data_IF_247822115037
#
_entry.id   IF_247822115037
#
_cell.length_a   1.000
_cell.length_b   1.000
_cell.length_c   1.000
_cell.angle_alpha   90.00
_cell.angle_beta   90.00
_cell.angle_gamma   90.00
#
_symmetry.space_group_name_H-M   'P 1'
#
loop_
_entity.id
_entity.type
_entity.pdbx_description
1 polymer ?
#
# COMPACT_ATOMS: atom_id res chain seq x y z
N UNK A 1 0.10 -21.61 -1.42
CA UNK A 1 0.13 -20.42 -2.11
C UNK A 1 -0.36 -18.83 -1.52
N UNK A 2 0.53 -17.96 -1.04
CA UNK A 2 -0.25 -16.78 -0.44
C UNK A 2 -1.21 -16.39 -1.19
N UNK A 3 -2.29 -16.12 -0.54
CA UNK A 3 -3.30 -15.09 -1.13
C UNK A 3 -3.23 -13.84 -1.45
N UNK A 4 -2.57 -13.21 -0.66
CA UNK A 4 -1.82 -12.03 -0.53
C UNK A 4 -0.43 -11.53 -0.18
N UNK A 5 -0.02 -10.32 -0.68
CA UNK A 5 1.57 -10.28 -0.21
C UNK A 5 1.29 -8.72 -0.06
N UNK A 6 1.46 -7.98 1.26
CA UNK A 6 1.43 -6.75 1.45
C UNK A 6 3.03 -6.00 1.68
N UNK A 7 2.93 -4.93 0.38
CA UNK A 7 4.65 -4.47 -0.05
C UNK A 7 4.65 -2.98 0.73
N UNK A 8 5.73 -2.64 0.97
CA UNK A 8 6.43 -0.96 1.31
C UNK A 8 7.56 -0.83 0.21
N UNK A 9 7.13 0.29 -0.68
CA UNK A 9 8.56 1.26 -1.44
C UNK A 9 9.36 1.69 -0.65
N UNK A 10 10.39 1.98 -0.52
CA UNK A 10 11.88 2.38 -0.12
C UNK A 10 12.64 3.27 -1.60
N UNK A 11 12.70 4.51 -1.49
CA UNK A 11 13.80 4.88 -2.47
C UNK A 11 15.06 4.42 -1.80
N UNK A 12 16.04 3.80 -2.19
CA UNK A 12 17.53 4.28 -2.06
C UNK A 12 18.23 5.60 -2.18
N UNK A 13 19.48 5.82 -1.22
CA UNK A 13 19.87 6.73 -1.34
C UNK A 13 21.58 6.33 -1.79
N UNK A 14 22.15 7.31 -1.96
CA UNK A 14 23.58 6.68 -2.36
C UNK A 14 23.94 5.38 -3.29
N UNK A 15 23.10 5.06 -3.45
CA UNK A 15 22.58 3.80 -4.58
C UNK A 15 22.36 4.14 -5.57
N UNK A 16 23.33 3.86 -7.17
CA UNK A 16 22.41 4.12 -8.18
C UNK A 16 22.46 2.92 -9.62
N UNK A 17 22.89 1.71 -8.81
CA UNK A 17 22.41 0.69 -9.52
C UNK A 17 22.41 -0.73 -8.69
N UNK A 18 21.65 -1.44 -9.45
CA UNK A 18 21.45 -2.71 -8.78
C UNK A 18 23.18 -3.72 -8.32
N UNK A 19 23.94 -2.96 -9.03
CA UNK A 19 25.50 -3.27 -8.87
C UNK A 19 25.73 -2.88 -7.59
N UNK A 20 25.32 -1.27 -7.24
CA UNK A 20 25.85 -0.86 -6.05
C UNK A 20 25.21 -1.75 -4.62
N UNK A 21 24.08 -2.24 -4.99
CA UNK A 21 23.41 -2.85 -3.82
C UNK A 21 23.81 -4.12 -3.51
N UNK A 22 24.37 -5.05 -4.56
CA UNK A 22 25.30 -6.09 -4.59
C UNK A 22 26.02 -5.96 -3.76
N UNK A 23 27.29 -4.61 -4.05
CA UNK A 23 28.42 -4.18 -3.42
C UNK A 23 28.22 -3.80 -1.66
N UNK A 24 27.13 -2.77 -1.64
CA UNK A 24 27.14 -1.85 -0.59
C UNK A 24 26.16 -2.35 0.22
N UNK A 25 25.21 -3.24 0.21
CA UNK A 25 24.12 -3.84 1.11
C UNK A 25 23.91 -5.03 0.98
N UNK A 26 23.77 -5.89 0.16
CA UNK A 26 24.19 -7.66 0.48
C UNK A 26 25.16 -8.34 0.90
N UNK A 27 26.46 -7.21 1.49
CA UNK A 27 27.08 -7.76 1.55
C UNK A 27 27.21 -7.26 3.29
N UNK A 28 26.26 -6.43 4.04
CA UNK A 28 26.14 -6.25 5.27
C UNK A 28 25.03 -7.98 6.09
N UNK A 29 25.86 -7.36 7.49
CA UNK A 29 25.00 -8.29 8.36
C UNK A 29 24.80 -7.17 9.90
N UNK A 30 23.79 -7.28 10.12
CA UNK A 30 23.15 -6.45 11.13
C UNK A 30 22.77 -7.37 12.35
N UNK A 31 23.05 -6.74 13.51
CA UNK A 31 23.13 -7.19 15.30
C UNK A 31 22.73 -6.43 16.20
N UNK A 32 21.26 -7.01 16.61
CA UNK A 32 21.22 -6.15 17.63
C UNK A 32 20.68 -6.96 18.94
N UNK A 33 21.44 -6.76 20.16
CA UNK A 33 21.67 -7.17 21.35
C UNK A 33 20.23 -7.62 21.66
N UNK A 34 20.29 -8.73 22.99
CA UNK A 34 19.36 -9.30 23.19
C UNK A 34 19.32 -8.32 24.65
N UNK A 35 18.22 -7.78 24.43
CA UNK A 35 17.70 -6.91 25.86
C UNK A 35 17.66 -7.68 26.94
N UNK A 36 18.54 -7.64 28.46
CA UNK A 36 18.38 -8.40 29.10
C UNK A 36 18.40 -6.92 30.32
N UNK A 37 17.11 -7.35 31.59
CA UNK A 37 16.88 -6.88 32.22
C UNK A 37 18.32 -6.99 33.60
N UNK A 38 18.41 -5.67 34.12
CA UNK A 38 19.71 -5.57 35.05
C UNK A 38 19.86 -5.90 36.53
N UNK A 39 18.45 -7.13 36.50
CA UNK A 39 18.72 -8.15 37.54
C UNK A 39 19.67 -9.22 37.17
N UNK A 40 19.36 -9.89 35.50
CA UNK A 40 19.43 -10.69 35.21
C UNK A 40 21.44 -10.97 34.39
N UNK A 41 22.06 -9.18 34.72
CA UNK A 41 23.36 -9.29 33.80
C UNK A 41 24.59 -10.02 34.63
N UNK A 42 24.78 -10.15 35.67
CA UNK A 42 25.68 -10.97 35.76
C UNK A 42 25.03 -12.36 35.13
N UNK A 43 23.89 -13.00 35.37
CA UNK A 43 23.71 -14.56 34.36
C UNK A 43 24.04 -14.53 32.95
N UNK A 44 23.77 -13.30 32.66
CA UNK A 44 24.06 -12.88 30.92
C UNK A 44 25.65 -13.36 30.33
N UNK A 45 26.71 -12.55 31.49
CA UNK A 45 28.11 -12.49 31.46
C UNK A 45 28.51 -13.70 30.93
N UNK A 46 28.16 -14.62 31.31
CA UNK A 46 28.32 -16.34 30.90
C UNK A 46 27.90 -16.99 29.33
N UNK A 47 26.82 -16.51 28.83
CA UNK A 47 26.38 -16.11 27.17
C UNK A 47 27.34 -15.79 26.24
N UNK A 48 27.77 -16.78 25.48
CA UNK A 48 28.58 -16.56 24.26
C UNK A 48 27.67 -15.10 23.28
N UNK A 49 28.93 -14.58 22.78
CA UNK A 49 28.13 -13.73 22.07
C UNK A 49 27.06 -13.76 21.03
N UNK A 50 26.96 -15.09 20.47
CA UNK A 50 25.69 -15.53 19.45
C UNK A 50 24.73 -15.59 20.34
N UNK A 51 24.93 -15.98 21.80
CA UNK A 51 23.23 -16.20 22.56
C UNK A 51 23.36 -14.32 22.81
N UNK A 52 24.20 -13.59 22.64
CA UNK A 52 23.47 -12.31 23.10
C UNK A 52 23.35 -11.48 22.08
N UNK A 53 23.17 -11.37 21.07
CA UNK A 53 22.99 -11.28 19.86
C UNK A 53 21.41 -11.55 18.32
N UNK A 54 20.83 -11.08 18.38
CA UNK A 54 19.85 -11.26 17.22
C UNK A 54 20.65 -10.99 15.93
N UNK A 55 20.67 -12.13 15.20
CA UNK A 55 21.19 -11.53 13.39
C UNK A 55 20.23 -11.33 12.47
N UNK A 56 20.77 -10.54 11.73
CA UNK A 56 19.62 -10.34 10.42
C UNK A 56 20.91 -10.35 9.30
N UNK A 57 20.50 -10.96 8.33
CA UNK A 57 21.41 -11.36 7.02
C UNK A 57 19.99 -11.61 5.69
N UNK A 58 21.26 -11.66 4.76
CA UNK A 58 20.18 -11.74 3.51
C UNK A 58 20.75 -13.51 3.19
N UNK A 59 19.75 -14.38 2.60
CA UNK A 59 19.85 -15.67 2.43
C UNK A 59 20.22 -15.48 0.60
N UNK A 60 19.82 -16.46 -0.23
CA UNK A 60 20.47 -16.43 -1.45
C UNK A 60 19.69 -15.66 -2.90
N UNK A 61 20.59 -14.90 -2.87
CA UNK A 61 20.07 -13.52 -4.18
C UNK A 61 19.79 -14.60 -5.29
N UNK A 62 18.81 -14.13 -5.69
CA UNK A 62 18.25 -14.68 -7.03
C UNK A 62 19.08 -14.04 -8.09
N UNK A 63 18.66 -14.23 -9.22
CA UNK A 63 19.27 -14.37 -10.92
C UNK A 63 19.05 -12.70 -10.55
N UNK A 64 19.43 -11.73 -11.50
CA UNK A 64 18.95 -10.99 -12.24
C UNK A 64 17.37 -10.87 -13.32
N UNK A 65 16.97 -10.17 -13.24
CA UNK A 65 15.78 -10.10 -14.36
C UNK A 65 15.30 -9.11 -14.51
N UNK A 66 14.42 -9.12 -15.59
CA UNK A 66 13.77 -8.34 -16.13
C UNK A 66 12.35 -8.19 -16.39
N UNK A 67 11.45 -7.14 -16.80
CA UNK A 67 10.10 -7.10 -17.11
C UNK A 67 10.38 -6.06 -18.29
N UNK A 68 10.00 -6.65 -19.18
CA UNK A 68 9.12 -5.71 -20.37
C UNK A 68 7.73 -5.18 -20.36
N UNK A 69 7.60 -4.17 -20.50
CA UNK A 69 6.38 -3.71 -21.07
C UNK A 69 6.33 -2.75 -21.62
N UNK A 70 5.19 -3.04 -23.02
CA UNK A 70 4.73 -2.46 -24.12
C UNK A 70 4.12 -0.62 -23.63
N UNK A 71 4.05 0.02 -23.89
CA UNK A 71 3.19 1.29 -23.97
C UNK A 71 2.26 1.18 -25.03
N UNK A 72 1.53 2.69 -25.52
CA UNK A 72 0.62 2.00 -26.40
C UNK A 72 1.42 2.48 -27.86
N UNK A 73 2.47 3.66 -27.67
CA UNK A 73 3.03 3.53 -28.70
C UNK A 73 4.55 2.82 -28.96
N UNK A 74 4.70 1.13 -28.76
CA UNK A 74 5.40 0.30 -29.00
C UNK A 74 6.66 0.79 -28.36
N UNK A 75 6.72 1.77 -27.53
CA UNK A 75 8.22 1.59 -26.74
C UNK A 75 8.31 0.94 -25.71
N UNK A 76 9.07 -0.03 -25.89
CA UNK A 76 9.43 -1.48 -24.68
C UNK A 76 10.12 -0.42 -23.74
N UNK A 77 10.21 -0.51 -22.36
CA UNK A 77 10.77 0.02 -21.28
C UNK A 77 10.65 -1.61 -20.96
N UNK A 78 12.13 -1.65 -20.28
CA UNK A 78 12.50 -2.91 -19.53
C UNK A 78 13.21 -2.55 -17.92
N UNK A 79 12.34 -2.86 -16.64
CA UNK A 79 12.74 -2.70 -15.52
C UNK A 79 13.41 -4.34 -15.25
N UNK A 80 15.18 -4.17 -14.87
CA UNK A 80 15.79 -4.86 -14.37
C UNK A 80 15.40 -5.22 -12.45
N UNK A 81 15.48 -6.40 -11.96
CA UNK A 81 15.08 -6.35 -10.75
C UNK A 81 15.75 -7.10 -10.26
N UNK A 82 16.00 -7.83 -9.32
CA UNK A 82 16.46 -9.23 -8.25
C UNK A 82 15.81 -9.55 -6.97
N UNK A 83 15.79 -10.15 -6.70
CA UNK A 83 15.06 -10.48 -5.18
C UNK A 83 15.56 -11.53 -4.20
N UNK A 84 15.57 -10.94 -2.94
CA UNK A 84 16.78 -11.89 -1.83
C UNK A 84 15.58 -12.10 -0.64
N UNK A 85 16.04 -13.53 -0.10
CA UNK A 85 15.40 -13.15 1.44
C UNK A 85 16.26 -12.50 2.82
N UNK A 86 15.63 -11.66 3.17
CA UNK A 86 16.36 -11.32 4.38
C UNK A 86 16.00 -11.97 5.79
N UNK A 87 16.48 -12.76 6.39
CA UNK A 87 16.53 -13.84 7.26
C UNK A 87 16.54 -13.07 8.75
N UNK A 88 15.49 -12.80 9.66
CA UNK A 88 15.88 -11.97 10.77
C UNK A 88 15.40 -13.20 11.90
N UNK A 89 16.61 -12.75 13.18
CA UNK A 89 16.25 -13.28 13.98
C UNK A 89 15.39 -12.13 15.42
N UNK A 90 14.40 -12.63 15.95
CA UNK A 90 13.95 -11.87 17.34
C UNK A 90 13.52 -12.80 18.10
N UNK A 91 12.90 -11.67 19.21
CA UNK A 91 12.78 -12.74 20.68
C UNK A 91 11.29 -13.22 20.60
N UNK A 92 11.13 -14.67 21.22
CA UNK A 92 9.99 -15.01 21.75
C UNK A 92 9.61 -14.34 22.71
N UNK A 93 8.32 -14.88 23.42
CA UNK A 93 8.00 -14.27 24.37
C UNK A 93 8.44 -14.97 25.93
N UNK A 94 9.08 -16.19 25.50
CA UNK A 94 9.08 -17.07 26.78
C UNK A 94 10.88 -17.31 26.58
N UNK A 95 11.51 -16.21 27.57
CA UNK A 95 12.94 -16.36 27.34
C UNK A 95 13.82 -16.57 28.15
N UNK A 96 13.24 -17.60 29.15
CA UNK A 96 13.56 -17.78 30.51
C UNK A 96 12.92 -19.28 30.71
N UNK A 97 13.36 -20.19 31.40
CA UNK A 97 12.90 -21.56 31.96
C UNK A 97 12.03 -21.06 33.44
N UNK A 98 11.44 -22.10 34.16
CA UNK A 98 10.85 -21.70 35.64
C UNK A 98 12.18 -21.54 36.45
N UNK A 99 13.63 -21.56 36.23
CA UNK A 99 14.20 -21.68 37.52
C UNK A 99 15.03 -19.85 36.78
N UNK A 100 14.41 -19.21 36.24
CA UNK A 100 15.12 -17.90 35.81
C UNK A 100 16.75 -18.17 35.06
N UNK A 101 16.53 -19.31 34.33
CA UNK A 101 17.75 -18.96 33.39
C UNK A 101 17.56 -19.21 32.25
N UNK A 102 18.67 -18.28 31.35
CA UNK A 102 18.06 -17.89 29.74
C UNK A 102 17.93 -19.36 28.94
N UNK A 103 16.75 -19.53 28.79
CA UNK A 103 17.06 -20.97 27.40
C UNK A 103 17.66 -20.44 26.17
N UNK A 104 18.59 -21.58 25.35
CA UNK A 104 19.04 -21.86 24.44
C UNK A 104 18.90 -21.06 23.13
N UNK A 105 19.58 -20.44 22.44
CA UNK A 105 19.17 -19.36 21.38
C UNK A 105 17.76 -20.17 20.53
N UNK A 106 17.91 -21.39 19.94
CA UNK A 106 16.62 -21.92 19.43
C UNK A 106 15.57 -21.90 20.54
N UNK A 107 15.48 -22.02 21.52
CA UNK A 107 14.36 -21.85 21.94
C UNK A 107 13.88 -20.73 23.05
N UNK A 108 14.55 -19.37 22.27
CA UNK A 108 14.10 -18.14 22.77
C UNK A 108 14.17 -17.11 21.12
N UNK A 109 14.12 -17.56 20.46
CA UNK A 109 14.71 -16.87 18.76
C UNK A 109 13.44 -17.55 18.00
N UNK A 110 12.57 -16.29 17.82
CA UNK A 110 11.95 -16.67 16.44
C UNK A 110 12.96 -16.11 14.76
N UNK A 111 12.39 -16.74 13.94
CA UNK A 111 12.83 -16.36 12.92
C UNK A 111 11.92 -16.05 11.83
N UNK A 112 12.15 -15.35 10.84
CA UNK A 112 11.46 -14.29 9.87
C UNK A 112 12.21 -14.43 8.44
N UNK A 113 11.78 -14.90 7.49
CA UNK A 113 12.41 -14.69 6.41
C UNK A 113 10.97 -13.88 5.70
N UNK A 114 11.94 -12.65 5.15
CA UNK A 114 10.80 -11.13 4.56
C UNK A 114 11.58 -11.58 2.98
N UNK A 115 10.70 -11.31 1.94
CA UNK A 115 10.95 -11.34 1.03
C UNK A 115 11.66 -9.51 0.36
N UNK A 116 12.76 -9.49 -0.05
CA UNK A 116 13.05 -7.98 -0.34
C UNK A 116 13.39 -7.90 -1.78
N UNK A 117 12.71 -6.46 -2.54
CA UNK A 117 12.97 -6.66 -4.33
C UNK A 117 13.73 -5.87 -3.99
N UNK A 118 15.07 -5.29 -5.18
CA UNK A 118 15.80 -4.62 -6.04
C UNK A 118 15.76 -4.17 -6.94
N UNK A 119 14.92 -2.76 -7.24
CA UNK A 119 14.78 -2.55 -8.88
C UNK A 119 15.57 -1.18 -9.17
N UNK A 120 15.45 -0.78 -10.46
CA UNK A 120 15.52 0.30 -10.99
C UNK A 120 14.24 0.96 -11.99
N UNK A 121 14.30 2.28 -11.50
CA UNK A 121 13.25 3.06 -12.29
C UNK A 121 13.42 4.21 -12.43
N UNK A 122 13.63 4.91 -13.38
CA UNK A 122 14.11 6.79 -13.55
C UNK A 122 14.87 7.05 -13.46
N UNK A 123 15.81 5.89 -13.78
CA UNK A 123 17.57 6.18 -12.87
C UNK A 123 18.09 6.19 -11.53
N UNK A 124 16.90 5.51 -10.61
CA UNK A 124 17.20 5.21 -9.18
C UNK A 124 16.51 4.28 -8.98
N UNK A 125 17.42 3.60 -7.82
CA UNK A 125 17.10 2.43 -7.09
C UNK A 125 16.21 2.30 -5.81
N UNK A 126 15.24 1.64 -6.18
CA UNK A 126 14.05 1.31 -5.21
C UNK A 126 14.20 -0.06 -4.24
N UNK A 127 13.56 -0.06 -2.95
CA UNK A 127 13.64 -1.43 -2.50
C UNK A 127 11.93 -1.39 -2.28
N UNK A 128 11.61 -2.91 -2.06
CA UNK A 128 10.10 -3.10 -2.08
C UNK A 128 10.41 -3.95 -0.49
N UNK A 129 9.93 -4.31 0.49
CA UNK A 129 10.10 -4.83 1.49
C UNK A 129 8.26 -5.70 1.58
N UNK A 130 8.11 -6.97 1.75
CA UNK A 130 7.05 -7.54 1.62
C UNK A 130 6.99 -8.52 3.10
N UNK A 131 6.47 -7.89 4.27
CA UNK A 131 5.69 -7.72 5.12
C UNK A 131 4.84 -6.87 5.77
N UNK A 132 3.38 -7.25 6.39
CA UNK A 132 2.76 -6.68 7.09
C UNK A 132 2.90 -6.40 8.28
N UNK A 133 4.03 -6.80 9.23
CA UNK A 133 4.50 -6.55 9.99
C UNK A 133 5.47 -5.34 10.29
N UNK A 134 5.25 -3.99 10.86
CA UNK A 134 5.90 -3.00 10.52
C UNK A 134 7.42 -3.53 11.47
N UNK A 135 7.67 -4.58 12.72
CA UNK A 135 8.68 -4.63 13.26
C UNK A 135 9.43 -5.20 12.31
N UNK A 136 9.11 -6.21 11.37
CA UNK A 136 10.03 -6.98 10.45
C UNK A 136 10.36 -5.87 9.32
N UNK A 137 9.46 -5.03 9.06
CA UNK A 137 9.92 -3.75 8.04
C UNK A 137 11.27 -3.14 8.36
N UNK A 138 11.24 -2.70 9.99
CA UNK A 138 11.94 -2.24 10.48
C UNK A 138 13.73 -2.07 10.78
N UNK A 139 13.08 -4.00 10.67
CA UNK A 139 14.66 -5.38 11.02
C UNK A 139 15.38 -5.29 9.96
N UNK A 140 14.46 -5.27 8.66
CA UNK A 140 14.81 -5.60 7.04
C UNK A 140 15.44 -4.17 7.04
N UNK A 141 15.30 -2.93 7.03
CA UNK A 141 15.91 -1.44 7.00
C UNK A 141 17.27 -1.44 7.80
N UNK A 142 17.18 -1.99 9.02
CA UNK A 142 18.68 -1.66 9.76
C UNK A 142 19.60 -2.66 9.19
N UNK A 143 19.22 -4.02 8.83
CA UNK A 143 19.97 -4.76 7.59
C UNK A 143 20.17 -4.35 6.77
N UNK A 144 19.23 -3.41 5.49
CA UNK A 144 20.11 -2.56 4.25
C UNK A 144 20.60 -1.50 5.09
N UNK A 145 20.23 -0.72 6.17
CA UNK A 145 21.23 0.38 6.48
C UNK A 145 20.55 1.66 6.46
N UNK A 146 19.66 2.23 7.52
CA UNK A 146 18.61 3.25 7.62
C UNK A 146 19.33 4.49 6.39
N UNK A 147 20.50 4.56 6.48
CA UNK A 147 21.49 5.68 6.08
C UNK A 147 21.39 5.78 4.35
N UNK A 148 20.93 4.98 3.65
CA UNK A 148 20.36 4.54 2.67
C UNK A 148 19.18 3.93 2.29
N UNK A 149 18.65 4.43 3.33
CA UNK A 149 17.26 4.76 2.99
C UNK A 149 16.29 5.87 3.10
N UNK A 150 15.98 6.85 2.04
CA UNK A 150 15.25 8.33 1.72
C UNK A 150 14.46 8.11 2.96
N UNK A 151 14.11 9.27 3.16
CA UNK A 151 13.04 9.24 4.91
C UNK A 151 11.73 9.31 3.72
N UNK A 152 11.60 10.46 2.53
CA UNK A 152 10.88 10.21 1.93
C UNK A 152 11.03 10.43 0.22
N UNK A 153 9.59 9.81 -0.52
CA UNK A 153 9.70 9.43 -1.73
C UNK A 153 8.37 9.69 -2.12
N UNK A 154 8.47 11.29 -2.91
CA UNK A 154 8.19 12.45 -3.64
C UNK A 154 7.50 11.60 -4.74
N UNK A 155 8.36 11.14 -5.67
CA UNK A 155 7.66 10.40 -6.77
C UNK A 155 6.61 9.26 -6.59
N UNK A 156 6.29 8.45 -5.35
CA UNK A 156 5.74 7.88 -4.69
C UNK A 156 4.47 8.12 -3.75
N UNK A 157 4.08 9.42 -3.54
CA UNK A 157 3.33 9.88 -2.55
C UNK A 157 2.00 10.17 -3.58
N UNK A 158 1.01 9.53 -3.44
CA UNK A 158 -0.28 9.92 -3.96
C UNK A 158 -0.63 10.91 -4.16
N UNK A 159 -1.02 11.70 -5.25
CA UNK A 159 -2.23 12.88 -5.43
C UNK A 159 -3.35 12.70 -3.96
N UNK A 160 -3.59 13.69 -3.67
CA UNK A 160 -4.57 13.63 -2.25
C UNK A 160 -6.07 13.17 -2.84
N UNK A 161 -6.45 13.73 -4.20
CA UNK A 161 -7.69 13.61 -4.87
C UNK A 161 -7.28 12.26 -5.95
N UNK A 162 -6.63 11.78 -6.10
CA UNK A 162 -6.24 10.62 -6.86
C UNK A 162 -7.21 9.68 -6.91
N UNK A 163 -7.45 8.83 -5.65
CA UNK A 163 -8.60 7.92 -5.50
C UNK A 163 -9.89 8.76 -5.21
N UNK A 164 -10.08 10.03 -5.35
CA UNK A 164 -11.84 10.34 -5.63
C UNK A 164 -12.18 9.99 -7.44
N UNK A 165 -10.85 10.72 -7.53
CA UNK A 165 -11.02 10.78 -9.22
C UNK A 165 -11.47 9.31 -9.74
N UNK A 166 -10.40 8.09 -8.89
CA UNK A 166 -11.06 6.77 -9.55
C UNK A 166 -12.04 6.17 -9.42
N UNK A 167 -12.93 6.88 -8.45
CA UNK A 167 -14.43 6.61 -8.29
C UNK A 167 -15.08 7.60 -8.93
N UNK A 168 -14.88 8.46 -9.39
CA UNK A 168 -15.36 9.17 -10.02
C UNK A 168 -15.43 8.69 -11.55
N UNK A 169 -14.17 8.12 -12.38
CA UNK A 169 -14.31 7.43 -13.83
C UNK A 169 -14.63 6.07 -13.58
N UNK A 170 -14.23 5.41 -12.61
CA UNK A 170 -15.57 4.28 -12.30
C UNK A 170 -17.30 4.77 -12.20
N UNK A 171 -18.08 5.07 -11.74
CA UNK A 171 -19.23 5.75 -11.81
C UNK A 171 -19.87 6.76 -12.77
N UNK A 172 -18.88 7.02 -13.55
CA UNK A 172 -19.46 8.23 -14.52
C UNK A 172 -18.71 7.29 -15.94
N UNK A 173 -17.36 6.89 -16.38
CA UNK A 173 -16.84 6.66 -17.27
C UNK A 173 -16.37 5.48 -17.36
N UNK A 174 -17.73 4.48 -16.87
CA UNK A 174 -17.23 2.96 -16.94
C UNK A 174 -16.14 2.39 -16.46
N UNK A 175 -15.33 2.94 -15.72
CA UNK A 175 -13.82 2.64 -15.87
C UNK A 175 -13.13 2.94 -16.64
N UNK A 176 -12.94 3.32 -17.52
CA UNK A 176 -12.27 3.68 -18.46
C UNK A 176 -11.36 5.00 -18.27
N UNK A 177 -10.10 4.59 -17.72
CA UNK A 177 -9.22 5.33 -17.40
C UNK A 177 -8.28 5.64 -18.88
N UNK A 178 -8.01 4.99 -19.53
CA UNK A 178 -7.11 5.44 -20.70
C UNK A 178 -7.67 4.42 -21.64
N UNK A 179 -7.24 4.64 -22.96
CA UNK A 179 -7.43 3.11 -23.89
C UNK A 179 -6.97 2.28 -23.93
N UNK A 180 -6.09 2.07 -22.90
CA UNK A 180 -5.79 0.59 -22.58
C UNK A 180 -5.94 0.04 -21.32
N UNK A 181 -6.65 0.80 -20.11
CA UNK A 181 -6.74 0.39 -18.46
C UNK A 181 -8.29 0.54 -18.92
N UNK A 182 -9.04 -0.58 -17.95
CA UNK A 182 -10.19 -0.17 -17.31
C UNK A 182 -10.08 -0.10 -15.79
N UNK A 183 -10.47 -0.08 -14.78
CA UNK A 183 -11.13 -0.21 -13.32
C UNK A 183 -12.27 -0.83 -13.10
N UNK A 184 -12.01 -2.40 -13.54
CA UNK A 184 -13.28 -2.99 -13.48
C UNK A 184 -14.00 -2.97 -11.94
N UNK A 185 -13.55 -3.08 -11.10
CA UNK A 185 -14.20 -2.94 -9.34
C UNK A 185 -13.30 -1.96 -8.87
N UNK A 186 -14.19 -1.61 -7.91
CA UNK A 186 -13.38 -0.90 -6.30
C UNK A 186 -14.13 -1.54 -5.25
N UNK A 187 -13.33 -2.32 -4.92
CA UNK A 187 -14.01 -3.33 -3.58
C UNK A 187 -13.69 -3.29 -2.10
N UNK A 188 -12.98 -1.90 -1.69
CA UNK A 188 -12.91 -1.08 -0.81
C UNK A 188 -12.31 -0.05 -0.94
N UNK A 189 -12.48 0.83 0.26
CA UNK A 189 -11.60 2.11 0.93
C UNK A 189 -11.51 2.14 1.86
N UNK A 190 -10.35 3.17 2.59
CA UNK A 190 -10.65 3.87 3.91
C UNK A 190 -10.59 5.40 3.90
N UNK A 191 -10.68 5.82 4.68
CA UNK A 191 -10.86 7.29 4.12
C UNK A 191 -11.15 8.13 5.83
N UNK A 192 -10.87 9.46 6.40
CA UNK A 192 -10.50 9.93 7.47
C UNK A 192 -12.06 11.06 7.08
N UNK A 193 -12.59 11.95 8.15
CA UNK A 193 -13.62 12.72 8.64
C UNK A 193 -12.83 13.71 9.61
N UNK A 194 -12.51 14.66 9.55
CA UNK A 194 -12.27 15.84 10.19
C UNK A 194 -10.62 15.74 10.64
N UNK A 195 -10.72 14.76 11.72
CA UNK A 195 -9.38 14.56 12.14
C UNK A 195 -8.84 12.87 11.64
N UNK A 196 -6.79 12.75 12.40
CA UNK A 196 -6.94 11.55 12.18
C UNK A 196 -7.63 10.07 12.60
N UNK A 197 -8.23 10.47 13.67
CA UNK A 197 -9.14 9.24 14.19
C UNK A 197 -10.00 9.04 14.08
N UNK A 198 -11.12 9.52 13.06
CA UNK A 198 -12.18 9.11 12.78
C UNK A 198 -12.51 8.58 10.96
N UNK A 199 -11.81 7.22 11.40
CA UNK A 199 -11.38 6.24 10.37
C UNK A 199 -12.77 5.60 9.69
N UNK A 200 -13.17 6.04 8.73
CA UNK A 200 -14.09 5.19 8.03
C UNK A 200 -13.65 4.32 6.60
N UNK A 201 -13.98 2.99 6.94
CA UNK A 201 -13.86 1.61 6.08
C UNK A 201 -14.95 1.04 5.55
N UNK A 202 -15.01 0.63 4.10
CA UNK A 202 -15.75 0.09 3.46
C UNK A 202 -15.08 -1.25 2.66
N UNK A 203 -15.58 -2.30 3.04
CA UNK A 203 -15.14 -3.52 1.72
C UNK A 203 -16.40 -4.48 1.11
N UNK A 204 -17.00 -4.00 0.44
CA UNK A 204 -17.64 -5.27 -0.26
C UNK A 204 -17.33 -5.15 -1.82
N UNK A 205 -17.75 -5.98 -2.48
CA UNK A 205 -17.28 -6.00 -4.15
C UNK A 205 -18.25 -5.10 -4.57
N UNK A 206 -18.90 -4.83 -4.34
CA UNK A 206 -20.08 -3.19 -4.80
C UNK A 206 -19.90 -1.97 -3.71
N UNK A 207 -18.51 -1.67 -3.39
CA UNK A 207 -18.25 -0.53 -2.49
C UNK A 207 -18.35 0.74 -2.79
N UNK A 208 -18.58 0.95 -4.19
CA UNK A 208 -18.26 2.31 -4.69
C UNK A 208 -19.88 2.12 -4.94
N UNK A 209 -21.46 1.26 -4.97
CA UNK A 209 -23.06 1.01 -4.54
C UNK A 209 -23.26 1.57 -2.66
N UNK A 210 -22.17 1.30 -2.06
CA UNK A 210 -22.45 1.69 -0.99
C UNK A 210 -22.55 2.99 -0.09
N UNK A 211 -24.12 3.54 0.26
CA UNK A 211 -24.12 4.84 1.01
C UNK A 211 -23.34 4.83 1.62
N UNK A 212 -22.52 4.47 2.44
CA UNK A 212 -21.80 5.12 2.98
C UNK A 212 -20.51 5.69 2.47
N UNK A 213 -19.87 4.52 1.39
CA UNK A 213 -19.01 5.65 0.26
C UNK A 213 -19.58 6.89 0.12
N UNK A 214 -20.61 6.78 -0.94
CA UNK A 214 -21.49 8.13 -1.26
C UNK A 214 -21.51 8.93 -0.50
N UNK A 215 -21.96 8.86 0.98
CA UNK A 215 -21.98 9.62 1.50
C UNK A 215 -20.60 10.47 1.77
N UNK A 216 -19.55 9.69 2.31
CA UNK A 216 -18.34 10.34 2.49
C UNK A 216 -17.95 11.18 0.91
N UNK A 217 -18.01 10.78 0.26
CA UNK A 217 -17.43 11.05 -1.13
C UNK A 217 -17.91 12.88 -1.23
N UNK A 218 -19.75 12.38 -1.46
CA UNK A 218 -20.48 13.65 -1.89
C UNK A 218 -20.06 14.77 -0.10
N UNK A 219 -19.56 14.30 1.04
CA UNK A 219 -19.26 15.54 1.74
C UNK A 219 -17.70 16.21 1.78
N UNK A 220 -17.14 15.97 0.77
CA UNK A 220 -16.29 16.51 0.04
C UNK A 220 -14.63 15.80 0.72
N UNK A 221 -14.84 14.69 1.50
CA UNK A 221 -13.64 13.93 1.82
C UNK A 221 -12.84 13.27 1.34
N UNK A 222 -11.60 12.99 1.57
CA UNK A 222 -10.66 12.66 0.68
C UNK A 222 -10.21 10.86 1.14
N UNK A 223 -10.16 10.11 0.21
CA UNK A 223 -9.77 8.96 0.47
C UNK A 223 -8.24 8.31 0.49
N UNK A 224 -8.20 7.70 1.45
CA UNK A 224 -6.51 7.09 1.81
C UNK A 224 -5.97 5.67 1.24
N UNK A 225 -7.04 5.41 0.98
CA UNK A 225 -6.40 4.06 0.41
C UNK A 225 -7.93 3.38 -0.32
N UNK A 226 -7.50 2.65 -1.66
CA UNK A 226 -8.38 1.93 -2.62
C UNK A 226 -8.07 0.48 -2.57
N UNK A 227 -8.86 -0.23 -3.01
CA UNK A 227 -8.88 -1.92 -2.87
C UNK A 227 -9.90 -1.72 -4.64
N UNK A 228 -8.85 -1.83 -5.69
CA UNK A 228 -9.43 -2.03 -6.83
C UNK A 228 -9.09 -3.48 -7.70
N UNK A 229 -9.71 -3.45 -8.80
CA UNK A 229 -9.43 -4.68 -10.02
C UNK A 229 -9.61 -3.68 -11.13
N UNK A 230 -7.92 -3.60 -11.59
CA UNK A 230 -7.92 -2.92 -13.07
C UNK A 230 -7.01 -4.31 -14.15
N UNK A 231 -7.68 -3.71 -15.31
CA UNK A 231 -7.13 -4.84 -16.51
C UNK A 231 -6.89 -3.57 -17.50
N UNK A 232 -5.87 -4.52 -17.68
CA UNK A 232 -5.49 -4.43 -19.46
C UNK A 232 -5.31 -5.24 -20.38
N UNK A 233 -4.59 -4.88 -21.69
CA UNK A 233 -4.33 -6.26 -22.47
C UNK A 233 -3.43 -7.26 -21.90
N UNK A 234 -2.73 -6.58 -20.48
CA UNK A 234 -1.22 -7.62 -20.42
C UNK A 234 -1.65 -8.71 -18.45
N UNK A 235 -2.56 -7.69 -18.05
CA UNK A 235 -3.04 -8.33 -16.54
C UNK A 235 -4.12 -7.96 -16.05
N UNK A 236 -4.59 -8.57 -15.17
CA UNK A 236 -5.57 -8.52 -14.52
C UNK A 236 -5.56 -8.81 -13.15
N UNK A 237 -5.56 -7.43 -11.98
CA UNK A 237 -4.52 -7.31 -10.97
C UNK A 237 -5.38 -6.69 -10.11
N UNK A 238 -5.39 -7.67 -8.89
CA UNK A 238 -6.40 -6.82 -7.70
C UNK A 238 -5.02 -6.76 -6.55
N UNK A 239 -5.75 -5.17 -6.15
CA UNK A 239 -4.76 -4.20 -5.04
C UNK A 239 -5.34 -3.83 -4.23
N UNK A 240 -4.70 -3.87 -2.91
CA UNK A 240 -4.96 -2.62 -2.47
C UNK A 240 -3.63 -1.13 -2.29
N UNK A 241 -4.17 -0.07 -2.69
CA UNK A 241 -2.96 0.78 -2.60
C UNK A 241 -3.60 2.06 -1.66
N UNK A 242 -2.23 2.98 -0.73
CA UNK A 242 -2.61 3.99 0.09
C UNK A 242 -1.84 5.01 -0.35
N UNK A 243 -1.75 6.23 0.28
CA UNK A 243 -1.51 7.56 -0.62
C UNK A 243 -0.03 7.56 -0.10
N UNK A 244 1.04 6.50 0.48
CA UNK A 244 2.20 6.44 0.32
C UNK A 244 2.86 5.23 -0.65
N UNK A 245 1.65 4.60 -1.11
CA UNK A 245 2.43 3.27 -2.08
C UNK A 245 2.56 1.86 -1.25
N UNK A 246 2.17 2.04 -0.26
CA UNK A 246 1.93 0.71 0.36
C UNK A 246 1.02 -0.09 -0.40
N UNK A 247 1.17 -1.39 -0.34
CA UNK A 247 0.29 -1.74 -1.61
C UNK A 247 -0.06 -3.38 -0.86
N UNK A 248 -1.23 -3.85 -0.95
CA UNK A 248 -1.64 -5.21 -0.91
C UNK A 248 -2.16 -6.05 -2.12
N UNK A 249 -1.34 -6.91 -2.75
CA UNK A 249 -1.64 -7.72 -4.09
C UNK A 249 -2.14 -8.88 -3.57
N UNK A 250 -3.44 -9.01 -4.34
CA UNK A 250 -3.79 -10.38 -3.96
C UNK A 250 -4.00 -11.35 -5.03
N UNK A 251 -2.79 -12.04 -5.03
CA UNK A 251 -1.95 -12.78 -5.91
C UNK A 251 -2.86 -13.71 -6.26
N UNK A 252 -4.16 -14.52 -5.79
CA UNK A 252 -4.85 -15.50 -6.20
C UNK A 252 -5.71 -15.34 -7.10
N UNK A 253 -6.30 -13.72 -7.29
CA UNK A 253 -7.33 -12.92 -7.48
C UNK A 253 -6.82 -11.94 -8.83
N UNK A 254 -5.37 -12.25 -8.89
CA UNK A 254 -4.55 -11.53 -10.19
C UNK A 254 -4.44 -12.43 -11.24
N UNK A 255 -4.49 -12.25 -12.36
CA UNK A 255 -3.57 -13.00 -13.30
C UNK A 255 -2.95 -12.20 -14.63
N UNK A 256 -1.88 -13.03 -15.26
CA UNK A 256 -1.31 -12.72 -16.03
C UNK A 256 -2.37 -13.00 -17.07
N UNK A 257 -2.77 -11.92 -18.22
CA UNK A 257 -3.60 -12.39 -19.74
C UNK A 257 -2.82 -12.56 -21.17
N UNK A 258 -1.48 -12.35 -21.02
CA UNK A 258 -0.63 -12.60 -21.73
C UNK A 258 0.56 -13.42 -21.18
N UNK A 259 1.51 -14.52 -21.86
CA UNK A 259 2.07 -14.88 -22.04
C UNK A 259 3.69 -14.00 -21.38
N UNK A 260 4.23 -13.72 -20.24
CA UNK A 260 5.20 -12.96 -19.56
C UNK A 260 6.23 -14.48 -19.28
N UNK A 261 7.45 -14.02 -20.00
CA UNK A 261 8.46 -15.13 -19.39
C UNK A 261 9.00 -15.51 -17.92
N UNK A 262 8.44 -14.25 -17.08
CA UNK A 262 8.41 -15.02 -15.41
C UNK A 262 7.54 -15.87 -15.53
N UNK A 263 8.49 -16.90 -14.81
CA UNK A 263 8.28 -18.18 -14.21
C UNK A 263 7.42 -18.12 -12.79
N UNK A 264 7.27 -16.85 -12.46
CA UNK A 264 6.55 -17.15 -10.89
C UNK A 264 5.86 -15.84 -11.07
N UNK A 265 4.31 -15.49 -10.58
CA UNK A 265 3.41 -14.48 -10.65
C UNK A 265 3.95 -13.39 -9.61
N UNK A 266 4.41 -14.08 -8.36
CA UNK A 266 4.05 -12.87 -7.57
C UNK A 266 5.24 -12.09 -7.83
N UNK A 267 6.70 -12.02 -7.89
CA UNK A 267 7.63 -10.90 -8.50
C UNK A 267 6.88 -10.44 -9.90
N UNK A 268 6.46 -10.88 -10.45
CA UNK A 268 5.69 -10.44 -11.64
C UNK A 268 4.66 -8.93 -11.05
N UNK A 269 3.66 -9.57 -10.49
CA UNK A 269 2.95 -8.21 -10.00
C UNK A 269 3.32 -6.95 -9.02
N UNK A 270 4.22 -7.97 -8.55
CA UNK A 270 4.92 -6.91 -7.59
C UNK A 270 5.17 -5.53 -8.06
N UNK A 271 6.39 -6.26 -9.57
CA UNK A 271 7.30 -4.78 -10.15
C UNK A 271 6.31 -4.81 -10.74
N UNK A 272 5.86 -4.98 -11.35
CA UNK A 272 4.64 -4.47 -12.64
C UNK A 272 3.74 -3.54 -11.78
N UNK A 273 3.00 -3.69 -10.64
CA UNK A 273 2.60 -2.73 -9.56
C UNK A 273 3.17 -1.14 -9.48
N UNK A 274 4.17 -1.50 -9.08
CA UNK A 274 5.24 -0.32 -8.54
C UNK A 274 6.18 0.27 -9.80
N UNK A 275 6.57 -0.76 -11.18
CA UNK A 275 6.99 -0.28 -12.26
C UNK A 275 6.56 0.52 -12.93
N UNK A 276 5.47 0.10 -13.01
CA UNK A 276 4.67 0.57 -14.26
C UNK A 276 3.36 1.56 -13.83
N UNK A 277 2.44 0.51 -12.97
CA UNK A 277 0.91 0.44 -13.00
C UNK A 277 0.47 1.81 -12.18
N UNK A 278 1.20 2.11 -10.85
CA UNK A 278 1.08 3.36 -10.44
C UNK A 278 1.60 4.75 -10.46
N UNK A 279 2.82 4.10 -11.13
CA UNK A 279 3.51 5.78 -12.39
C UNK A 279 2.53 6.19 -13.20
N UNK A 280 1.63 5.66 -14.11
CA UNK A 280 0.92 5.36 -15.29
C UNK A 280 -0.34 6.29 -14.47
N UNK A 281 -1.07 5.56 -13.42
CA UNK A 281 -2.12 5.75 -12.60
C UNK A 281 -2.16 7.48 -12.05
N UNK A 282 -0.81 7.83 -11.63
CA UNK A 282 -0.36 8.96 -11.27
C UNK A 282 -0.39 9.59 -12.21
N UNK A 283 0.25 9.63 -13.54
CA UNK A 283 0.38 10.16 -14.83
C UNK A 283 -1.03 10.59 -15.54
N UNK A 284 -1.89 9.69 -15.65
CA UNK A 284 -3.59 9.31 -15.76
C UNK A 284 -4.11 10.82 -15.08
N UNK A 285 -3.88 10.50 -13.86
CA UNK A 285 -4.53 11.33 -12.65
C UNK A 285 -4.09 13.12 -13.29
N UNK A 286 -3.12 13.80 -12.77
CA UNK A 286 -2.41 14.46 -12.79
C UNK A 286 -2.16 14.91 -14.84
N UNK A 287 -2.47 14.63 -15.80
CA UNK A 287 -2.98 14.82 -16.81
C UNK A 287 -4.82 15.16 -16.87
N UNK A 288 -5.60 15.00 -15.84
CA UNK A 288 -7.08 15.18 -16.13
C UNK A 288 -7.64 16.35 -14.91
N UNK A 289 -6.25 16.47 -13.33
CA UNK A 289 -6.55 17.00 -12.41
C UNK A 289 -7.14 18.36 -12.55
N UNK A 290 -6.57 18.82 -13.30
CA UNK A 290 -6.97 20.60 -13.45
C UNK A 290 -8.73 20.73 -14.12
N UNK A 291 -9.02 19.75 -14.90
CA UNK A 291 -10.62 19.61 -15.02
C UNK A 291 -10.88 19.25 -14.11
N UNK A 292 -10.88 17.93 -13.62
CA UNK A 292 -11.34 17.08 -12.19
C UNK A 292 -11.78 18.28 -11.37
N UNK A 293 -10.65 18.53 -11.00
CA UNK A 293 -10.93 20.05 -9.82
C UNK A 293 -11.69 20.67 -9.89
N UNK A 294 -11.52 21.63 -11.29
CA UNK A 294 -11.89 22.71 -11.62
C UNK A 294 -13.93 22.65 -12.07
N UNK A 295 -13.88 21.85 -12.27
CA UNK A 295 -15.55 21.38 -13.35
C UNK A 295 -16.04 20.26 -13.14
N UNK A 296 -15.60 18.88 -12.87
CA UNK A 296 -16.11 17.58 -12.73
C UNK A 296 -16.57 17.53 -11.14
N UNK A 297 -15.14 17.80 -10.23
CA UNK A 297 -14.96 17.04 -8.51
C UNK A 297 -16.62 17.69 -8.41
N UNK A 298 -17.13 19.17 -8.21
CA UNK A 298 -18.12 19.64 -7.65
C UNK A 298 -19.36 18.98 -8.16
N UNK A 299 -19.49 18.69 -9.15
CA UNK A 299 -20.71 18.29 -10.18
C UNK A 299 -21.00 16.77 -9.85
N UNK A 300 -19.90 15.74 -9.49
CA UNK A 300 -19.74 15.02 -9.17
C UNK A 300 -19.84 14.71 -7.79
N UNK A 301 -20.02 15.06 -7.06
CA UNK A 301 -20.07 15.45 -5.59
C UNK A 301 -21.42 15.46 -5.07
N UNK A 302 -22.18 16.33 -6.19
CA UNK A 302 -23.47 16.76 -5.78
C UNK A 302 -24.38 15.48 -6.50
N UNK A 303 -24.09 15.23 -7.46
CA UNK A 303 -24.92 13.62 -7.85
C UNK A 303 -24.55 12.83 -7.17
N UNK A 304 -23.50 12.46 -6.37
CA UNK A 304 -23.34 11.37 -5.74
C UNK A 304 -23.96 11.74 -4.09
N UNK A 305 -24.28 12.57 -3.54
CA UNK A 305 -25.51 13.20 -2.72
C UNK A 305 -26.88 13.00 -3.07
N UNK A 306 -27.09 13.30 -4.20
CA UNK A 306 -28.12 13.28 -4.41
C UNK A 306 -29.05 11.85 -4.49
N UNK A 307 -27.96 10.26 -5.17
CA UNK A 307 -28.13 9.52 -4.85
C UNK A 307 -28.27 8.76 -3.84
N UNK A 308 -27.34 9.37 -2.70
CA UNK A 308 -27.46 9.13 -0.74
C UNK A 308 -28.82 9.65 -0.51
N UNK A 309 -29.20 10.86 -0.99
CA UNK A 309 -30.74 11.01 -0.36
C UNK A 309 -31.60 10.44 -0.88
N UNK A 310 -31.83 9.95 -2.05
CA UNK A 310 -32.62 9.48 -2.97
C UNK A 310 -32.59 8.16 -2.49
N UNK A 311 -31.94 7.30 -2.20
CA UNK A 311 -31.41 5.94 -1.53
C UNK A 311 -32.05 5.96 0.28
N UNK A 312 -32.14 6.88 0.60
CA UNK A 312 -32.67 7.19 2.00
C UNK A 312 -33.79 7.10 1.79
N UNK A 313 -34.61 8.55 1.29
CA UNK A 313 -35.93 8.38 0.68
C UNK A 313 -36.89 7.19 0.34
N UNK A 314 -36.40 6.39 -0.76
CA UNK A 314 -36.50 4.99 -1.26
C UNK A 314 -36.99 3.99 -0.04
N UNK A 315 -35.59 4.01 0.50
CA UNK A 315 -35.59 2.81 1.89
C UNK A 315 -36.67 3.03 2.99
N UNK A 316 -36.53 4.24 3.61
CA UNK A 316 -37.55 4.78 4.56
C UNK A 316 -39.13 5.21 4.71
N UNK A 317 -39.58 5.10 2.91
CA UNK A 317 -40.61 5.49 2.63
C UNK A 317 -41.20 6.98 2.70
N UNK A 318 -39.97 7.95 2.81
CA UNK A 318 -40.06 9.42 2.72
C UNK A 318 -40.98 9.58 2.06
N UNK A 319 -41.60 10.66 2.13
CA UNK A 319 -42.88 11.57 1.05
C UNK A 319 -41.91 12.42 0.89
N UNK A 320 -41.97 13.93 -0.16
CA UNK A 320 -41.89 15.07 -0.52
C UNK A 320 -42.13 16.09 0.40
N UNK A 321 -43.16 16.27 1.72
CA UNK A 321 -43.75 16.44 2.36
C UNK A 321 -42.78 16.79 3.96
N UNK A 322 -42.34 15.35 3.52
CA UNK A 322 -41.32 14.87 4.58
C UNK A 322 -40.14 15.47 4.87
N UNK A 323 -39.43 15.78 3.31
CA UNK A 323 -38.97 16.15 2.85
C UNK A 323 -38.63 17.59 2.62
N UNK A 324 -39.61 18.52 2.35
CA UNK A 324 -39.86 19.95 2.74
C UNK A 324 -40.05 20.46 4.11
N UNK A 325 -40.51 19.74 5.00
CA UNK A 325 -40.48 19.83 6.22
C UNK A 325 -39.27 20.44 6.53
N UNK A 326 -38.05 19.38 6.63
CA UNK A 326 -36.52 19.91 6.99
C UNK A 326 -36.38 21.46 6.78
N UNK A 327 -36.75 21.94 5.11
CA UNK A 327 -36.31 23.51 4.81
C UNK A 327 -37.53 24.26 5.31
N UNK A 328 -38.91 24.34 5.54
CA UNK A 328 -39.66 25.05 6.63
C UNK A 328 -39.17 25.24 7.75
N UNK A 329 -38.92 24.28 8.32
CA UNK A 329 -37.94 24.42 9.89
C UNK A 329 -36.52 25.15 9.72
N UNK A 330 -36.10 25.35 8.55
CA UNK A 330 -34.65 26.26 8.17
C UNK A 330 -34.47 27.30 8.54
N UNK A 331 -35.60 27.80 8.89
CA UNK A 331 -36.01 29.14 9.41
C UNK A 331 -35.39 29.71 11.15
N UNK A 332 -35.42 28.20 11.51
CA UNK A 332 -34.27 28.08 12.59
C UNK A 332 -32.82 27.59 12.69
N UNK A 333 -32.50 27.20 11.80
CA UNK A 333 -30.99 27.08 11.45
C UNK A 333 -29.89 28.25 11.15
N UNK A 334 -30.61 29.40 10.50
CA UNK A 334 -29.43 30.15 10.59
C UNK A 334 -29.09 30.89 11.89
N UNK A 335 -29.89 30.79 13.12
CA UNK A 335 -29.62 31.33 13.97
C UNK A 335 -29.04 30.38 15.13
N UNK A 336 -28.25 29.24 14.78
CA UNK A 336 -27.67 28.36 15.53
C UNK A 336 -26.07 28.32 14.92
N UNK A 337 -25.66 29.22 13.58
CA UNK A 337 -24.46 29.29 13.15
C UNK A 337 -23.77 30.74 13.85
N UNK A 338 -24.12 31.64 13.99
CA UNK A 338 -23.84 33.29 14.36
C UNK A 338 -23.41 32.97 15.98
N UNK A 339 -23.83 31.39 16.60
CA UNK A 339 -23.15 31.16 18.33
C UNK A 339 -22.47 29.59 18.57
N UNK A 340 -21.45 29.83 17.72
CA UNK A 340 -20.33 29.01 17.97
C UNK A 340 -18.73 29.70 17.53
#
# INVERSE_FOLDING_TARGET
MKSKVTCKLFKLTKINSLIDVKKNILNRKYTDPLKIASRDSKKAEHLSEEEKNFYFTWGEVSQQNDISFYDINEQEDSVEYFFVPADIEFTKRKKKDSNGNFLSKANRVNYAQIMVYFFNIKDSVHLIICSSNEFHVDRVKKLVGTQYISKIDDDYQMPPDLFNWLFFKYTQNAGLLDDGITLMNISGFIGNIGDEHNIFSGTSDQTSELIITKAFISNGETLKTITARLRNADIDIVFTLDDMSNTQIFVNQSSKLKMFEAENNEPFFIVYLYSYLIPKLKSLYNNSAKHFLSEEKKQFRIQIGLEVIESIIKKNLLDLNDVAALFETSSTFDKKIEHK
#
